data_IF_839452102982
#
_entry.id   IF_839452102982
#
_cell.length_a   1.000
_cell.length_b   1.000
_cell.length_c   1.000
_cell.angle_alpha   90.00
_cell.angle_beta   90.00
_cell.angle_gamma   90.00
#
_symmetry.space_group_name_H-M   'P 1'
#
loop_
_entity.id
_entity.type
_entity.pdbx_description
1 polymer ?
#
# COMPACT_ATOMS: atom_id res chain seq x y z
N UNK A 1 -54.15 4.12 -22.43
CA UNK A 1 -52.95 3.29 -23.01
C UNK A 1 -52.20 2.07 -22.72
N UNK A 2 -51.75 1.37 -23.53
CA UNK A 2 -51.53 -0.60 -23.05
C UNK A 2 -50.76 -1.15 -21.74
N UNK A 3 -50.80 -1.91 -21.12
CA UNK A 3 -49.74 -2.72 -20.95
C UNK A 3 -48.96 -3.09 -21.75
N UNK A 4 -47.33 -3.25 -20.98
CA UNK A 4 -46.37 -4.10 -21.40
C UNK A 4 -45.63 -4.59 -20.58
N UNK A 5 -46.48 -6.01 -20.39
CA UNK A 5 -45.86 -6.81 -19.06
C UNK A 5 -44.44 -7.59 -19.84
N UNK A 6 -43.12 -7.44 -19.31
CA UNK A 6 -42.60 -8.39 -19.00
C UNK A 6 -41.49 -8.80 -18.36
N UNK A 7 -40.69 -10.42 -18.75
CA UNK A 7 -40.90 -11.40 -17.90
C UNK A 7 -39.65 -12.07 -17.54
N UNK A 8 -39.15 -12.37 -16.18
CA UNK A 8 -38.51 -12.99 -15.47
C UNK A 8 -37.82 -13.78 -16.50
N UNK A 9 -36.38 -14.23 -16.43
CA UNK A 9 -36.20 -15.54 -16.49
C UNK A 9 -34.38 -15.52 -16.06
N UNK A 10 -33.90 -16.56 -15.44
CA UNK A 10 -33.22 -17.00 -14.45
C UNK A 10 -32.41 -18.18 -15.16
N UNK A 11 -31.00 -18.11 -15.23
CA UNK A 11 -29.91 -19.36 -15.18
C UNK A 11 -29.28 -18.56 -16.54
N UNK A 12 -27.81 -19.40 -16.22
CA UNK A 12 -27.30 -20.53 -15.31
C UNK A 12 -25.63 -20.05 -15.25
N UNK A 13 -25.10 -21.08 -13.90
CA UNK A 13 -23.57 -21.16 -14.00
C UNK A 13 -22.40 -21.34 -14.99
N UNK A 14 -21.83 -21.01 -14.68
CA UNK A 14 -20.23 -21.66 -15.44
C UNK A 14 -19.14 -21.47 -14.22
N UNK A 15 -18.97 -22.79 -13.50
CA UNK A 15 -17.65 -22.82 -12.66
C UNK A 15 -17.10 -23.52 -13.69
N UNK A 16 -15.43 -22.94 -13.74
CA UNK A 16 -14.38 -23.58 -13.90
C UNK A 16 -12.85 -22.90 -13.90
N UNK A 17 -11.99 -23.81 -13.37
CA UNK A 17 -10.81 -23.40 -12.51
C UNK A 17 -9.48 -23.64 -13.35
N UNK A 18 -8.49 -23.00 -12.91
CA UNK A 18 -6.92 -22.96 -13.47
C UNK A 18 -6.34 -22.90 -14.42
N UNK A 19 -5.20 -22.61 -14.55
CA UNK A 19 -3.75 -22.76 -15.80
C UNK A 19 -2.46 -23.77 -15.05
N UNK A 20 -2.12 -24.64 -15.70
CA UNK A 20 -1.50 -25.69 -15.23
C UNK A 20 -0.05 -24.99 -15.81
N UNK A 21 0.85 -25.70 -15.02
CA UNK A 21 2.70 -25.80 -14.96
C UNK A 21 3.13 -26.79 -15.90
N UNK A 22 4.17 -26.41 -16.18
CA UNK A 22 5.47 -26.81 -16.70
C UNK A 22 5.91 -26.17 -18.21
N UNK A 23 7.01 -26.25 -18.65
CA UNK A 23 8.68 -26.76 -18.31
C UNK A 23 9.61 -26.08 -19.37
N UNK A 24 10.53 -25.98 -18.74
CA UNK A 24 12.07 -25.67 -19.76
C UNK A 24 11.79 -26.17 -20.74
N UNK A 25 12.89 -25.28 -22.06
CA UNK A 25 13.49 -25.94 -22.65
C UNK A 25 15.06 -25.42 -22.84
N UNK A 26 16.16 -26.22 -22.75
CA UNK A 26 17.49 -25.09 -23.45
C UNK A 26 18.20 -25.97 -24.33
N UNK A 27 18.72 -25.38 -25.65
CA UNK A 27 19.68 -26.39 -26.71
C UNK A 27 19.86 -24.95 -27.86
N UNK A 28 20.97 -24.90 -27.98
CA UNK A 28 21.88 -24.74 -29.22
C UNK A 28 23.28 -24.78 -29.56
N UNK A 29 23.62 -25.16 -30.14
CA UNK A 29 25.32 -25.35 -29.80
C UNK A 29 26.16 -24.05 -30.31
N UNK A 30 27.53 -23.94 -30.42
CA UNK A 30 28.78 -24.19 -31.70
C UNK A 30 30.17 -23.85 -31.40
N UNK A 31 31.13 -24.62 -31.67
CA UNK A 31 32.85 -25.08 -31.84
C UNK A 31 32.82 -23.76 -32.05
N UNK A 32 34.37 -23.68 -31.05
CA UNK A 32 35.78 -24.11 -32.13
C UNK A 32 37.49 -23.85 -31.34
N UNK A 33 38.32 -24.98 -31.08
CA UNK A 33 39.31 -25.05 -30.48
C UNK A 33 40.19 -23.60 -31.36
N UNK A 34 41.35 -23.33 -30.23
CA UNK A 34 42.96 -23.65 -30.62
C UNK A 34 43.29 -23.00 -29.51
N UNK A 35 44.13 -23.95 -28.92
CA UNK A 35 46.05 -24.10 -28.57
C UNK A 35 47.03 -23.23 -27.89
N UNK A 36 46.73 -23.26 -26.83
CA UNK A 36 48.40 -23.74 -25.99
C UNK A 36 49.03 -22.29 -26.08
N UNK A 37 49.69 -21.65 -24.93
CA UNK A 37 51.66 -21.19 -24.86
C UNK A 37 51.15 -21.26 -23.14
N UNK A 38 52.16 -21.71 -22.51
CA UNK A 38 52.46 -21.43 -20.78
C UNK A 38 53.64 -19.85 -21.01
N UNK A 39 53.17 -19.14 -19.82
CA UNK A 39 54.46 -18.72 -19.23
C UNK A 39 55.11 -17.25 -19.52
N UNK A 40 55.23 -16.07 -19.36
CA UNK A 40 56.25 -15.64 -18.33
C UNK A 40 55.99 -14.61 -17.82
N UNK A 41 56.38 -14.51 -16.11
CA UNK A 41 56.47 -13.54 -15.20
C UNK A 41 57.15 -12.33 -16.11
N UNK A 42 56.61 -10.88 -15.29
CA UNK A 42 57.84 -10.10 -15.01
C UNK A 42 56.85 -8.65 -14.41
N UNK A 43 57.43 -8.01 -13.28
CA UNK A 43 56.97 -7.22 -12.61
C UNK A 43 57.09 -5.32 -13.11
N UNK A 44 56.32 -4.67 -12.77
CA UNK A 44 56.38 -3.28 -12.10
C UNK A 44 55.40 -2.71 -12.96
N UNK A 45 54.56 -2.16 -12.18
CA UNK A 45 53.85 -0.61 -12.33
C UNK A 45 53.29 -0.02 -10.52
N UNK A 46 53.95 0.59 -10.11
CA UNK A 46 53.53 1.33 -9.28
C UNK A 46 52.08 2.19 -9.25
N UNK A 47 51.00 1.37 -9.18
CA UNK A 47 49.74 1.90 -9.03
C UNK A 47 49.45 2.94 -8.20
N UNK A 48 50.32 3.94 -7.74
CA UNK A 48 50.01 4.79 -6.39
C UNK A 48 48.12 4.53 -5.81
N UNK A 49 48.56 4.15 -4.63
CA UNK A 49 47.34 3.83 -3.69
C UNK A 49 46.78 5.07 -3.31
N UNK A 50 45.36 5.16 -4.25
CA UNK A 50 44.78 6.45 -4.07
C UNK A 50 43.85 5.84 -3.77
N UNK A 51 43.43 5.46 -1.98
CA UNK A 51 42.10 5.61 -1.27
C UNK A 51 42.23 6.28 0.22
N UNK A 52 43.35 7.46 0.42
CA UNK A 52 43.02 8.51 1.07
C UNK A 52 41.66 8.74 1.39
N UNK A 53 40.91 8.37 2.55
CA UNK A 53 39.95 8.52 3.42
C UNK A 53 38.66 9.53 2.59
N UNK A 54 37.61 8.96 2.01
CA UNK A 54 36.42 9.35 1.84
C UNK A 54 35.49 8.39 2.96
N UNK A 55 35.98 9.51 3.97
CA UNK A 55 35.46 9.38 5.32
C UNK A 55 33.81 9.91 4.63
N UNK A 56 33.01 9.18 3.81
CA UNK A 56 31.87 9.42 3.40
C UNK A 56 30.87 9.05 4.87
N UNK A 57 30.86 9.83 6.06
CA UNK A 57 29.92 10.19 7.10
C UNK A 57 28.40 9.91 6.21
N UNK A 58 28.06 8.56 6.30
CA UNK A 58 26.50 8.40 6.36
C UNK A 58 26.28 9.05 7.77
N UNK A 59 26.03 10.89 7.63
CA UNK A 59 25.16 11.68 8.08
C UNK A 59 23.62 10.44 7.69
N UNK A 60 23.52 9.77 8.75
CA UNK A 60 21.91 9.13 9.00
C UNK A 60 21.19 9.93 9.37
N UNK A 61 20.60 10.83 8.65
CA UNK A 61 19.58 12.11 8.59
C UNK A 61 18.75 11.32 9.63
N UNK A 62 19.16 11.28 11.02
CA UNK A 62 18.69 11.18 12.05
C UNK A 62 17.22 12.12 12.20
N UNK A 63 15.85 11.24 11.70
CA UNK A 63 15.10 12.20 11.25
C UNK A 63 15.11 12.29 12.72
N UNK A 64 14.68 13.77 12.92
CA UNK A 64 14.34 14.80 14.54
C UNK A 64 13.08 13.94 14.66
N UNK A 65 12.73 13.39 15.67
CA UNK A 65 11.37 13.21 15.88
C UNK A 65 11.26 13.96 16.82
N UNK A 66 11.89 14.87 17.42
CA UNK A 66 11.51 16.29 17.80
C UNK A 66 10.96 17.21 17.20
N UNK A 67 10.89 17.00 16.04
CA UNK A 67 10.67 18.28 15.14
C UNK A 67 9.33 17.78 14.31
N UNK A 68 8.81 16.32 14.78
CA UNK A 68 8.12 15.84 14.12
C UNK A 68 6.41 16.14 14.18
N UNK A 69 5.94 16.74 15.43
CA UNK A 69 4.81 16.81 15.70
C UNK A 69 4.53 17.44 16.89
N UNK A 70 3.57 18.24 16.95
CA UNK A 70 3.39 18.40 17.98
C UNK A 70 2.85 17.55 18.88
N UNK A 71 3.50 17.84 20.75
CA UNK A 71 4.22 16.94 21.44
C UNK A 71 2.91 15.51 21.89
N UNK A 72 1.28 15.84 21.01
CA UNK A 72 0.30 15.12 21.37
C UNK A 72 -0.11 14.36 19.93
N UNK A 73 0.73 14.12 18.75
CA UNK A 73 0.63 13.46 17.83
C UNK A 73 2.19 12.72 17.30
N UNK A 74 1.46 11.45 16.52
CA UNK A 74 2.43 11.02 15.75
C UNK A 74 2.65 10.81 14.86
N UNK A 75 3.69 11.03 13.64
CA UNK A 75 3.97 11.05 12.08
C UNK A 75 3.30 9.35 11.39
N UNK A 76 2.54 9.46 10.99
CA UNK A 76 1.82 8.30 9.98
C UNK A 76 2.14 8.52 8.76
N UNK A 77 2.87 7.03 7.84
CA UNK A 77 2.87 7.02 6.44
C UNK A 77 1.65 6.50 6.01
N UNK A 78 1.12 6.59 4.74
CA UNK A 78 0.13 5.86 3.90
C UNK A 78 0.23 5.59 2.48
N UNK A 79 0.71 4.71 2.12
CA UNK A 79 1.43 4.77 0.50
C UNK A 79 2.55 6.33 0.54
N UNK A 80 2.11 7.04 0.01
CA UNK A 80 2.96 8.45 -0.44
C UNK A 80 2.37 9.75 0.33
N UNK A 81 1.71 9.38 0.72
CA UNK A 81 0.90 10.25 1.93
C UNK A 81 1.34 10.61 3.19
N UNK A 82 1.90 11.46 4.32
CA UNK A 82 2.22 11.65 5.45
C UNK A 82 1.10 12.38 6.08
N UNK A 83 0.75 11.83 7.40
CA UNK A 83 -0.22 12.69 8.07
C UNK A 83 0.45 12.48 9.82
N UNK A 84 -0.04 13.56 10.45
CA UNK A 84 -0.28 13.48 12.18
C UNK A 84 -1.16 12.80 12.58
N UNK A 85 -0.99 11.83 13.13
CA UNK A 85 -2.37 11.49 14.27
C UNK A 85 -2.25 11.97 15.34
N UNK A 86 -3.47 12.06 15.91
CA UNK A 86 -3.05 12.36 18.05
C UNK A 86 -3.54 11.31 18.61
N UNK A 87 -2.63 11.39 19.42
CA UNK A 87 -2.31 10.05 20.71
C UNK A 87 -3.52 9.48 21.01
N UNK A 88 -4.47 10.48 21.44
CA UNK A 88 -5.52 10.22 22.01
C UNK A 88 -6.76 9.25 20.87
N UNK A 89 -6.36 9.25 19.57
CA UNK A 89 -6.90 8.13 18.84
C UNK A 89 -7.18 6.42 19.37
N UNK A 90 -5.44 6.64 19.95
CA UNK A 90 -5.24 5.08 20.08
C UNK A 90 -6.22 4.94 21.67
N UNK A 91 -6.60 5.46 22.35
CA UNK A 91 -6.99 5.58 23.73
C UNK A 91 -8.62 4.85 23.29
N UNK A 92 -9.16 4.93 21.89
CA UNK A 92 -10.74 4.56 21.50
C UNK A 92 -10.82 3.36 21.94
N UNK A 93 -11.67 2.75 21.63
CA UNK A 93 -11.99 1.51 21.52
C UNK A 93 -12.15 1.12 20.30
N UNK A 94 -12.64 1.72 19.37
CA UNK A 94 -13.10 2.25 18.02
C UNK A 94 -12.67 3.13 17.56
N UNK A 95 -12.30 3.12 15.97
CA UNK A 95 -13.01 4.50 14.99
C UNK A 95 -14.27 4.64 14.79
N UNK A 96 -15.28 3.73 14.98
CA UNK A 96 -16.60 4.03 15.07
C UNK A 96 -17.41 5.49 15.77
N UNK A 97 -16.58 5.38 16.91
CA UNK A 97 -16.78 6.89 17.26
C UNK A 97 -16.56 8.23 16.83
N UNK A 98 -15.35 8.25 16.00
CA UNK A 98 -15.44 9.36 15.63
C UNK A 98 -15.53 9.25 13.80
N UNK A 99 -15.27 8.69 13.14
CA UNK A 99 -15.47 7.89 12.17
C UNK A 99 -16.74 6.98 11.78
N UNK A 100 -18.16 7.76 12.20
CA UNK A 100 -19.41 7.57 11.81
C UNK A 100 -20.06 8.10 10.85
N UNK A 101 -21.56 7.42 10.44
CA UNK A 101 -22.57 8.54 9.63
C UNK A 101 -22.77 10.16 10.45
N UNK A 102 -23.10 9.75 11.47
CA UNK A 102 -23.48 11.46 12.06
C UNK A 102 -22.26 12.08 11.80
N UNK A 103 -20.72 11.63 12.20
CA UNK A 103 -20.15 12.94 11.65
C UNK A 103 -19.88 13.18 10.71
N UNK A 104 -19.90 12.00 9.55
CA UNK A 104 -20.00 12.24 7.57
C UNK A 104 -20.92 13.21 7.75
N UNK A 105 -22.26 13.38 8.11
CA UNK A 105 -23.66 14.32 7.91
C UNK A 105 -23.68 16.05 8.51
N UNK A 106 -23.58 15.31 9.83
CA UNK A 106 -23.36 16.51 10.90
C UNK A 106 -22.21 17.77 11.04
N UNK A 107 -20.64 17.22 10.60
CA UNK A 107 -19.55 18.28 11.17
C UNK A 107 -18.63 18.55 9.77
N UNK A 108 -19.29 17.28 8.23
CA UNK A 108 -18.13 17.94 7.08
C UNK A 108 -19.34 18.82 6.33
N UNK A 109 -19.05 19.73 5.96
CA UNK A 109 -19.53 20.84 4.83
C UNK A 109 -19.59 19.32 3.75
N UNK A 110 -20.84 20.11 2.35
CA UNK A 110 -20.99 19.50 1.58
C UNK A 110 -19.79 19.52 0.41
N UNK A 111 -19.09 20.11 0.41
CA UNK A 111 -17.59 20.62 -0.53
C UNK A 111 -16.44 19.29 0.15
N UNK A 112 -16.14 19.38 1.73
CA UNK A 112 -15.36 17.84 2.12
C UNK A 112 -16.08 16.71 1.84
N UNK A 113 -17.10 16.83 2.15
CA UNK A 113 -17.98 15.09 1.69
C UNK A 113 -17.68 14.95 -0.22
N UNK A 114 -17.86 15.57 -0.66
CA UNK A 114 -17.86 15.72 -2.32
C UNK A 114 -16.40 15.24 -2.16
N UNK A 115 -15.38 16.19 -2.11
CA UNK A 115 -13.65 15.53 -2.32
C UNK A 115 -13.83 14.44 -1.97
N UNK A 116 -13.77 13.81 -0.71
CA UNK A 116 -14.03 12.67 0.54
C UNK A 116 -14.61 11.39 -0.52
N UNK A 117 -15.59 11.57 -1.42
CA UNK A 117 -16.29 10.77 -2.04
C UNK A 117 -15.73 10.99 -3.30
N UNK A 118 -14.52 11.34 -3.89
CA UNK A 118 -13.53 11.04 -4.96
C UNK A 118 -12.71 9.86 -4.69
N UNK A 119 -12.68 9.31 -3.17
CA UNK A 119 -11.64 7.79 -2.76
C UNK A 119 -12.97 6.50 -2.73
N UNK A 120 -13.79 7.09 -3.01
CA UNK A 120 -14.88 5.85 -3.31
C UNK A 120 -15.01 5.33 -4.93
N UNK A 121 -15.02 4.28 -4.71
CA UNK A 121 -15.26 3.62 -6.02
C UNK A 121 -16.70 4.60 -7.16
N UNK A 122 -16.17 4.32 -8.13
CA UNK A 122 -17.74 4.88 -9.22
C UNK A 122 -18.79 3.84 -9.20
N UNK A 123 -19.93 4.59 -8.39
CA UNK A 123 -21.30 4.15 -8.60
C UNK A 123 -22.38 4.73 -8.29
N UNK A 124 -23.14 4.14 -8.95
CA UNK A 124 -24.82 5.13 -8.33
C UNK A 124 -24.99 5.51 -6.95
N UNK A 125 -26.09 6.36 -7.17
CA UNK A 125 -26.79 7.05 -5.91
C UNK A 125 -26.87 6.13 -4.64
N UNK A 126 -27.66 4.92 -4.94
CA UNK A 126 -28.39 3.95 -4.47
C UNK A 126 -27.49 3.28 -3.87
N UNK A 127 -26.47 3.40 -4.52
CA UNK A 127 -25.32 1.86 -4.42
C UNK A 127 -24.47 2.79 -3.11
N UNK A 128 -24.07 4.29 -3.71
CA UNK A 128 -23.24 5.67 -2.74
C UNK A 128 -23.71 5.21 -1.67
N UNK A 129 -25.17 5.40 -1.12
CA UNK A 129 -25.42 5.47 0.18
C UNK A 129 -25.63 4.41 0.96
N UNK A 130 -25.99 3.23 0.38
CA UNK A 130 -25.52 1.64 1.24
C UNK A 130 -24.13 1.38 1.47
N UNK A 131 -23.39 1.81 0.70
CA UNK A 131 -21.71 1.72 0.67
C UNK A 131 -21.12 2.34 2.25
N UNK A 132 -21.80 3.85 2.08
CA UNK A 132 -21.15 4.72 3.76
C UNK A 132 -21.44 4.11 4.53
N UNK A 133 -23.02 3.44 4.37
CA UNK A 133 -24.00 3.40 5.89
C UNK A 133 -22.95 1.82 6.36
N UNK A 134 -22.39 0.70 5.34
CA UNK A 134 -22.23 0.05 5.16
C UNK A 134 -20.54 0.24 5.87
N UNK A 135 -19.69 1.06 5.42
CA UNK A 135 -18.24 1.31 5.59
C UNK A 135 -18.56 1.78 7.02
N UNK A 136 -19.25 3.08 7.64
CA UNK A 136 -19.47 3.44 8.95
C UNK A 136 -19.99 2.53 9.90
N UNK A 137 -20.63 1.52 9.85
CA UNK A 137 -21.18 0.45 10.10
C UNK A 137 -20.43 -0.61 11.25
N UNK A 138 -18.78 -0.25 9.92
CA UNK A 138 -17.65 -1.76 10.55
C UNK A 138 -18.13 -2.66 9.72
N UNK A 139 -19.41 -2.79 8.49
CA UNK A 139 -19.47 -4.35 7.79
C UNK A 139 -17.79 -4.37 7.01
N UNK A 140 -18.12 -5.64 6.88
CA UNK A 140 -16.87 -6.17 6.36
C UNK A 140 -16.96 -5.90 4.55
N UNK A 141 -15.40 -5.88 4.06
CA UNK A 141 -15.28 -5.20 2.43
C UNK A 141 -14.49 -6.63 2.44
N UNK A 142 -14.45 -7.42 1.38
CA UNK A 142 -13.81 -8.81 1.13
C UNK A 142 -12.95 -8.70 2.30
N UNK A 143 -13.55 -10.06 2.94
CA UNK A 143 -12.64 -10.93 4.38
C UNK A 143 -12.89 -10.00 5.89
N UNK A 144 -12.70 -8.22 5.63
CA UNK A 144 -12.39 -7.73 6.79
C UNK A 144 -13.13 -6.15 6.51
N UNK A 145 -13.49 -5.73 7.47
CA UNK A 145 -13.75 -4.10 7.86
C UNK A 145 -12.89 -2.80 7.68
N UNK A 146 -12.62 -2.66 6.19
CA UNK A 146 -11.80 -1.03 6.17
C UNK A 146 -11.49 -0.47 7.61
N UNK A 147 -12.63 -0.41 8.25
CA UNK A 147 -12.76 0.70 9.88
C UNK A 147 -11.18 0.03 10.83
N UNK A 148 -11.67 -1.63 11.13
CA UNK A 148 -11.14 -2.18 11.47
C UNK A 148 -9.83 -2.26 11.28
N UNK A 149 -9.69 -2.41 10.22
CA UNK A 149 -8.22 -3.15 9.51
C UNK A 149 -7.56 -1.93 9.55
N UNK A 150 -7.89 -0.31 9.33
CA UNK A 150 -7.18 0.72 9.85
C UNK A 150 -6.41 0.82 10.78
N UNK A 151 -7.68 0.45 12.19
CA UNK A 151 -7.65 0.88 13.34
C UNK A 151 -6.33 0.19 14.12
N UNK A 152 -6.39 -1.27 13.47
CA UNK A 152 -5.40 -2.65 14.03
C UNK A 152 -3.89 -2.26 13.12
N UNK A 153 -3.92 -1.31 11.73
CA UNK A 153 -2.87 -0.99 11.53
C UNK A 153 -2.22 0.30 11.79
N UNK A 154 -2.96 1.40 12.25
CA UNK A 154 -2.31 2.21 13.34
C UNK A 154 -1.99 1.96 14.79
N UNK A 155 -3.01 0.91 15.38
CA UNK A 155 -2.02 0.21 16.47
C UNK A 155 -0.89 -0.54 16.66
N UNK A 156 -0.62 -0.94 15.66
CA UNK A 156 -0.14 -1.92 15.37
C UNK A 156 1.40 -1.39 14.64
N UNK A 157 1.50 -0.18 14.47
CA UNK A 157 2.77 0.56 13.83
C UNK A 157 2.90 0.20 12.75
N UNK A 158 2.28 -0.13 11.63
CA UNK A 158 2.27 -0.43 10.77
C UNK A 158 1.98 0.61 9.75
N UNK A 159 1.86 1.88 10.12
CA UNK A 159 1.59 3.36 9.48
C UNK A 159 2.54 4.04 9.64
N UNK A 160 3.74 3.33 10.73
CA UNK A 160 5.21 4.44 11.07
C UNK A 160 6.00 4.53 9.77
N UNK A 161 6.52 5.36 9.85
CA UNK A 161 7.10 5.69 8.31
C UNK A 161 8.73 4.90 7.74
N UNK A 162 9.48 4.53 9.27
CA UNK A 162 10.28 3.82 9.39
C UNK A 162 10.15 2.49 9.00
N UNK A 163 8.79 2.13 9.33
CA UNK A 163 8.27 0.74 9.20
C UNK A 163 7.67 0.32 7.45
N UNK A 164 7.02 1.35 6.95
CA UNK A 164 6.54 1.59 5.49
C UNK A 164 7.87 1.37 4.92
N UNK A 165 8.89 1.66 4.60
CA UNK A 165 9.89 1.70 3.91
C UNK A 165 10.18 0.14 3.46
N UNK A 166 9.98 -0.54 4.26
CA UNK A 166 10.22 -2.47 4.43
C UNK A 166 9.02 -3.14 3.79
N UNK A 167 8.06 -2.82 3.53
CA UNK A 167 6.34 -3.40 2.92
C UNK A 167 6.51 -3.48 1.34
N UNK A 168 7.86 -3.02 0.87
CA UNK A 168 7.55 -2.82 -0.73
C UNK A 168 6.16 -2.32 -1.59
N UNK A 169 6.65 -1.83 -2.94
CA UNK A 169 5.35 -1.35 -3.76
C UNK A 169 4.67 -1.97 -4.16
#
# INVERSE_FOLDING_TARGET
>A
MAIVKNNFRVSRSGEDTSPGTASSSTEDDDEALRTVSEEEQEEDSSGSDDWSDLDSGMESDELDLSELGDAMTELCQVGNQSCSIPLELYDLPDLGSVLSLDTWNETLTEEERFVLSANLPDMDQETFALTLHELFSGKNFHFRSPLITLFERLKGGLCDPRMVLYRGV
#
